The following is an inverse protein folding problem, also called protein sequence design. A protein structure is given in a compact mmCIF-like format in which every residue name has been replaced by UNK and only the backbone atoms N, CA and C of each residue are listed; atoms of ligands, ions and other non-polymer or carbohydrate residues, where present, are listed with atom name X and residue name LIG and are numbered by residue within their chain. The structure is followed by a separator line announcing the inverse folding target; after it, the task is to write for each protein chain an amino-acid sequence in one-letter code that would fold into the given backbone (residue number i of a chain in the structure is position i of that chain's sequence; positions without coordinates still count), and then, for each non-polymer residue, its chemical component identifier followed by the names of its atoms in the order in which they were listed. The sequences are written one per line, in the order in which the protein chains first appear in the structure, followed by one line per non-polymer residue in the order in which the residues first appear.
data_IF_263069539318
#
_entry.id   IF_263069539318
#
_cell.length_a   1.000
_cell.length_b   1.000
_cell.length_c   1.000
_cell.angle_alpha   90.00
_cell.angle_beta   90.00
_cell.angle_gamma   90.00
#
_symmetry.space_group_name_H-M   'P 1'
#
loop_
_entity.id
_entity.type
_entity.pdbx_description
1 polymer ?
#
# COMPACT_ATOMS: atom_id res chain seq x y z
N UNK A 1 -13.92 -11.21 29.99
CA UNK A 1 -14.15 -9.76 29.18
C UNK A 1 -13.21 -9.28 28.07
N UNK A 2 -12.99 -9.53 27.35
CA UNK A 2 -12.21 -8.63 26.22
C UNK A 2 -12.13 -7.21 26.05
N UNK A 3 -11.19 -6.20 26.56
CA UNK A 3 -10.76 -4.90 26.62
C UNK A 3 -10.71 -4.49 25.62
N UNK A 4 -11.66 -4.05 24.42
CA UNK A 4 -11.74 -3.44 23.00
C UNK A 4 -11.24 -2.16 23.54
N UNK A 5 -10.17 -1.92 23.20
CA UNK A 5 -9.83 -0.57 23.16
C UNK A 5 -10.25 0.42 22.20
N UNK A 6 -10.47 1.70 21.90
CA UNK A 6 -11.24 2.56 21.29
C UNK A 6 -9.66 2.47 19.28
N UNK A 7 -8.48 1.86 19.62
CA UNK A 7 -7.83 1.63 18.51
C UNK A 7 -7.94 0.86 17.70
N UNK A 8 -9.00 -0.62 18.20
CA UNK A 8 -9.43 -1.64 17.57
C UNK A 8 -11.06 -1.20 16.78
N UNK A 9 -11.33 -0.49 16.94
CA UNK A 9 -12.35 0.04 16.38
C UNK A 9 -12.44 0.22 14.91
N UNK A 10 -12.68 0.11 13.73
CA UNK A 10 -12.80 0.24 12.11
C UNK A 10 -13.99 0.87 11.71
N UNK A 11 -14.12 2.23 11.64
CA UNK A 11 -15.47 2.60 10.73
C UNK A 11 -15.61 2.36 9.49
N UNK A 12 -16.70 1.98 8.78
CA UNK A 12 -16.67 1.77 7.57
C UNK A 12 -17.55 3.03 6.40
N UNK A 13 -16.70 3.30 5.89
CA UNK A 13 -17.33 4.70 4.79
C UNK A 13 -18.86 3.83 4.09
N UNK A 14 -19.81 5.14 3.90
CA UNK A 14 -20.99 4.68 3.66
C UNK A 14 -20.61 4.37 1.97
N UNK A 15 -19.80 4.41 1.12
CA UNK A 15 -19.72 3.59 -0.07
C UNK A 15 -19.09 3.06 -0.25
N UNK A 16 -18.57 1.98 0.60
CA UNK A 16 -18.19 0.22 1.06
C UNK A 16 -19.32 -0.21 1.44
N UNK A 17 -19.70 -1.23 0.91
CA UNK A 17 -20.42 -2.82 1.33
C UNK A 17 -19.28 -3.19 1.77
N UNK A 18 -19.56 -4.46 2.89
CA UNK A 18 -18.75 -5.51 3.00
C UNK A 18 -19.19 -6.78 3.35
N UNK A 19 -18.96 -7.87 3.08
CA UNK A 19 -19.38 -8.77 3.03
C UNK A 19 -18.48 -9.64 4.04
N UNK A 20 -18.76 -10.81 5.29
CA UNK A 20 -18.23 -11.65 5.83
C UNK A 20 -18.38 -12.59 5.28
N UNK A 21 -17.66 -13.64 4.97
CA UNK A 21 -17.78 -15.36 4.81
C UNK A 21 -17.59 -15.72 6.25
N UNK A 22 -18.27 -16.72 7.01
CA UNK A 22 -17.87 -17.16 8.31
C UNK A 22 -17.18 -18.61 8.20
N UNK A 23 -17.21 -19.40 7.09
CA UNK A 23 -16.81 -20.42 6.70
C UNK A 23 -15.62 -20.58 6.50
N UNK A 24 -14.67 -19.47 5.57
CA UNK A 24 -13.37 -19.05 4.90
C UNK A 24 -12.43 -18.23 5.93
N UNK A 25 -13.32 -17.25 7.11
CA UNK A 25 -12.59 -16.38 7.57
C UNK A 25 -12.25 -15.18 6.99
N UNK A 26 -12.63 -14.61 5.86
CA UNK A 26 -12.38 -13.60 5.03
C UNK A 26 -13.62 -12.69 4.68
N UNK A 27 -12.98 -11.59 4.80
CA UNK A 27 -14.08 -9.89 5.00
C UNK A 27 -13.86 -9.95 3.41
N UNK A 28 -14.82 -9.55 2.51
CA UNK A 28 -14.51 -8.72 1.53
C UNK A 28 -15.20 -7.59 1.26
N UNK A 29 -14.27 -6.60 1.03
CA UNK A 29 -15.20 -5.45 0.90
C UNK A 29 -15.20 -4.91 -0.98
N UNK A 30 -16.36 -4.23 -1.09
CA UNK A 30 -16.91 -3.85 -2.19
C UNK A 30 -17.00 -2.61 -2.77
N UNK A 31 -16.62 -2.02 -3.19
CA UNK A 31 -17.04 -0.55 -4.17
C UNK A 31 -18.01 -0.81 -5.68
N UNK A 32 -18.02 0.50 -5.95
CA UNK A 32 -18.71 0.24 -7.34
C UNK A 32 -17.69 0.04 -8.62
N UNK A 33 -16.49 0.23 -8.16
CA UNK A 33 -15.25 -0.06 -9.48
C UNK A 33 -14.54 -1.05 -8.65
N UNK A 34 -14.07 -1.72 -7.39
CA UNK A 34 -13.15 -2.27 -7.33
C UNK A 34 -13.41 -3.56 -6.12
N UNK A 35 -13.15 -4.25 -5.76
CA UNK A 35 -13.41 -5.41 -4.81
C UNK A 35 -12.33 -5.65 -4.43
N UNK A 36 -11.94 -6.00 -3.31
CA UNK A 36 -10.64 -6.38 -2.05
C UNK A 36 -11.15 -7.71 -0.93
N UNK A 37 -10.08 -8.74 -0.91
CA UNK A 37 -10.54 -9.87 0.35
C UNK A 37 -9.42 -10.22 1.22
N UNK A 38 -9.69 -9.87 2.34
CA UNK A 38 -8.76 -10.26 3.68
C UNK A 38 -9.04 -11.23 4.17
N UNK A 39 -8.15 -12.62 4.57
CA UNK A 39 -8.14 -13.31 5.19
C UNK A 39 -7.91 -13.23 6.37
N UNK A 40 -8.98 -13.64 7.04
CA UNK A 40 -8.64 -13.06 8.81
C UNK A 40 -7.86 -13.84 9.60
N UNK A 41 -7.39 -13.53 10.96
CA UNK A 41 -6.35 -14.73 11.59
C UNK A 41 -7.63 -14.54 12.95
N UNK A 42 -8.17 -13.84 13.31
CA UNK A 42 -8.47 -13.25 14.59
C UNK A 42 -9.77 -13.06 14.30
N UNK A 43 -10.87 -13.51 15.60
CA UNK A 43 -12.47 -13.13 15.40
C UNK A 43 -12.97 -12.06 15.18
N UNK A 44 -13.56 -11.40 14.77
CA UNK A 44 -14.41 -9.75 14.21
C UNK A 44 -15.49 -10.26 14.83
N UNK A 45 -16.46 -9.07 15.66
CA UNK A 45 -17.67 -8.23 16.35
C UNK A 45 -18.35 -7.19 15.35
N UNK A 46 -18.96 -7.53 14.31
CA UNK A 46 -19.78 -6.61 13.44
C UNK A 46 -21.26 -6.14 13.69
N UNK A 47 -21.44 -4.62 14.25
CA UNK A 47 -22.12 -3.92 14.35
C UNK A 47 -22.79 -3.38 12.91
N UNK A 48 -24.11 -3.83 13.07
CA UNK A 48 -24.42 -3.20 11.40
C UNK A 48 -25.23 -1.80 11.54
N UNK A 49 -25.53 -1.59 12.67
CA UNK A 49 -26.13 -0.07 12.58
C UNK A 49 -25.63 0.88 12.54
N UNK A 50 -24.43 0.64 13.10
CA UNK A 50 -23.34 1.79 13.42
C UNK A 50 -22.40 1.41 12.28
N UNK A 51 -22.40 0.35 11.10
CA UNK A 51 -21.20 0.14 10.26
C UNK A 51 -20.01 0.12 11.17
N UNK A 52 -19.46 -0.77 12.00
CA UNK A 52 -18.06 -0.27 12.84
C UNK A 52 -17.82 -1.86 12.48
N UNK A 53 -17.00 -2.55 12.68
CA UNK A 53 -16.03 -3.15 13.00
C UNK A 53 -14.87 -3.53 13.84
N UNK A 54 -15.09 -4.23 15.39
CA UNK A 54 -14.58 -4.37 16.17
C UNK A 54 -13.69 -5.61 16.23
N UNK A 55 -12.11 -6.08 16.16
CA UNK A 55 -11.61 -6.92 15.72
C UNK A 55 -11.15 -7.38 17.16
N UNK A 56 -11.59 -8.77 17.61
CA UNK A 56 -11.34 -9.56 19.06
C UNK A 56 -9.84 -9.79 19.23
N UNK A 57 -9.17 -9.93 19.88
CA UNK A 57 -8.01 -11.08 20.25
C UNK A 57 -8.34 -12.84 20.16
N UNK A 58 -9.22 -12.92 19.73
CA UNK A 58 -10.03 -14.55 19.76
C UNK A 58 -9.12 -14.99 18.35
N UNK A 59 -8.41 -16.10 18.81
CA UNK A 59 -8.13 -16.40 17.08
C UNK A 59 -9.13 -17.40 17.05
N UNK A 60 -9.45 -18.04 15.41
CA UNK A 60 -10.30 -19.12 15.22
C UNK A 60 -9.01 -20.28 15.28
N UNK A 61 -8.36 -20.59 15.74
CA UNK A 61 -7.71 -21.67 15.99
C UNK A 61 -6.51 -21.71 17.45
N UNK A 62 -7.40 -22.72 18.01
CA UNK A 62 -6.47 -22.55 18.93
C UNK A 62 -4.69 -22.72 18.82
N UNK A 63 -4.22 -21.74 19.46
CA UNK A 63 -2.91 -21.54 19.39
C UNK A 63 -1.80 -21.92 20.27
N UNK A 64 -0.80 -22.05 20.26
CA UNK A 64 0.14 -22.76 21.60
C UNK A 64 0.71 -21.73 22.27
N UNK A 65 1.28 -21.46 23.35
CA UNK A 65 1.41 -20.19 24.68
C UNK A 65 2.53 -19.42 23.89
N UNK A 66 3.29 -19.61 23.05
CA UNK A 66 4.01 -18.81 22.76
C UNK A 66 3.65 -18.00 21.86
N UNK A 67 2.70 -18.30 20.85
CA UNK A 67 1.89 -17.73 20.01
C UNK A 67 0.99 -17.30 20.84
N UNK A 68 0.39 -17.08 21.75
CA UNK A 68 -0.74 -16.58 22.61
C UNK A 68 0.28 -15.05 22.83
N UNK A 69 1.20 -15.07 23.18
CA UNK A 69 2.01 -13.93 23.44
C UNK A 69 2.00 -12.73 22.14
N UNK A 70 1.80 -13.12 20.94
CA UNK A 70 1.45 -12.59 20.01
C UNK A 70 -0.07 -12.11 19.49
N UNK A 71 -0.67 -12.20 20.52
CA UNK A 71 -2.25 -12.33 20.06
C UNK A 71 -2.48 -10.78 19.69
N UNK A 72 -1.87 -9.69 20.52
CA UNK A 72 -2.19 -8.68 20.57
C UNK A 72 -1.11 -8.02 19.44
N UNK A 73 -0.18 -8.21 18.80
CA UNK A 73 0.30 -8.59 17.48
C UNK A 73 -0.41 -8.27 16.54
N UNK A 74 -0.77 -9.59 16.56
CA UNK A 74 -1.76 -10.30 15.38
C UNK A 74 -3.21 -9.63 15.20
N UNK A 75 -3.28 -8.85 16.19
CA UNK A 75 -5.02 -8.17 16.14
C UNK A 75 -4.68 -6.39 15.84
N UNK A 76 -3.26 -5.91 15.81
CA UNK A 76 -3.18 -4.80 15.65
C UNK A 76 -2.49 -4.41 14.02
N UNK A 77 -1.82 -5.62 13.63
CA UNK A 77 -2.07 -6.21 12.14
C UNK A 77 -3.09 -5.90 11.46
N UNK A 78 -3.94 -6.27 11.61
CA UNK A 78 -5.26 -7.23 11.37
C UNK A 78 -6.18 -5.66 10.96
N UNK A 79 -6.35 -4.48 11.77
CA UNK A 79 -7.13 -3.64 11.87
C UNK A 79 -6.14 -2.48 11.41
N UNK A 80 -4.53 -2.51 11.25
CA UNK A 80 -4.48 -1.92 9.89
C UNK A 80 -4.23 -2.49 8.68
N UNK A 81 -4.50 -3.20 8.61
CA UNK A 81 -4.47 -3.98 6.67
C UNK A 81 -6.46 -3.64 6.38
N UNK A 82 -6.82 -3.62 7.76
CA UNK A 82 -8.49 -3.29 7.09
C UNK A 82 -8.93 -1.43 6.82
N UNK A 83 -7.56 -0.88 7.84
CA UNK A 83 -7.88 0.73 7.55
C UNK A 83 -6.93 0.69 6.42
N UNK A 84 -6.18 0.10 5.59
CA UNK A 84 -5.51 0.35 4.72
C UNK A 84 -6.23 -0.44 3.19
N UNK A 85 -6.86 -0.80 3.52
CA UNK A 85 -7.67 -1.47 2.22
C UNK A 85 -9.01 -0.40 2.19
N UNK A 86 -9.51 0.06 3.29
CA UNK A 86 -10.55 0.75 3.09
C UNK A 86 -10.02 2.31 2.21
N UNK A 87 -9.04 2.70 2.85
CA UNK A 87 -8.43 3.99 2.58
C UNK A 87 -8.06 3.58 0.76
N UNK A 88 -7.34 2.54 0.69
CA UNK A 88 -6.76 1.69 -0.85
C UNK A 88 -8.13 1.94 -1.94
N UNK A 89 -9.38 1.41 -1.16
CA UNK A 89 -10.55 2.04 -2.04
C UNK A 89 -11.61 2.94 -2.26
N UNK A 90 -11.50 4.22 -1.45
CA UNK A 90 -11.28 5.30 -1.43
C UNK A 90 -10.69 6.08 -1.92
N UNK A 91 -9.66 6.18 -2.01
CA UNK A 91 -8.08 7.23 -2.57
C UNK A 91 -7.64 6.43 -3.68
N UNK A 92 -6.37 7.33 -4.65
CA UNK A 92 -5.75 7.02 -5.27
C UNK A 92 -4.50 7.16 -4.08
N UNK A 93 -3.30 6.59 -3.99
CA UNK A 93 -2.07 6.91 -3.47
C UNK A 93 -1.01 7.65 -4.77
N UNK A 94 -0.34 8.79 -4.28
CA UNK A 94 0.54 9.56 -4.61
C UNK A 94 1.81 9.28 -4.19
N UNK A 95 2.85 8.83 -4.87
CA UNK A 95 4.49 9.62 -4.39
C UNK A 95 4.97 10.14 -5.29
N UNK A 96 5.31 11.39 -5.04
CA UNK A 96 6.68 12.16 -5.87
C UNK A 96 8.18 12.26 -5.63
N UNK A 97 9.09 11.70 -6.45
CA UNK A 97 9.98 11.97 -6.51
C UNK A 97 10.74 12.64 -7.35
N UNK A 98 11.71 12.70 -6.58
CA UNK A 98 12.44 14.13 -7.32
C UNK A 98 14.08 14.15 -7.36
N UNK A 99 14.45 14.35 -8.71
CA UNK A 99 15.69 13.59 -8.92
C UNK A 99 16.98 14.64 -9.14
N UNK A 100 17.46 14.81 -8.07
CA UNK A 100 18.71 16.07 -7.43
C UNK A 100 19.96 15.76 -7.92
N UNK A 101 20.50 16.81 -9.08
CA UNK A 101 21.91 16.17 -9.69
C UNK A 101 22.14 17.00 -10.87
N UNK A 102 23.28 16.83 -11.05
CA UNK A 102 23.42 17.96 -12.92
C UNK A 102 23.58 17.10 -13.38
N UNK A 103 22.63 17.13 -14.88
CA UNK A 103 22.45 16.15 -16.02
C UNK A 103 21.58 15.11 -15.68
N UNK A 104 20.92 15.38 -14.69
CA UNK A 104 20.09 14.13 -14.01
C UNK A 104 18.45 14.14 -14.49
N UNK A 105 17.87 13.40 -15.47
CA UNK A 105 16.85 13.26 -16.58
C UNK A 105 15.90 12.09 -16.33
N UNK A 106 14.80 11.99 -16.26
CA UNK A 106 13.89 10.89 -16.82
C UNK A 106 12.98 10.88 -17.19
N UNK A 107 12.61 10.74 -18.20
CA UNK A 107 11.74 10.50 -19.32
C UNK A 107 11.30 9.36 -19.58
N UNK A 108 9.41 9.18 -20.31
CA UNK A 108 8.84 8.19 -20.16
C UNK A 108 9.22 7.52 -21.58
N UNK A 109 9.73 6.39 -22.01
CA UNK A 109 9.51 5.57 -23.55
C UNK A 109 8.29 5.02 -23.61
N UNK A 110 7.13 5.01 -24.84
CA UNK A 110 6.53 4.14 -24.61
C UNK A 110 7.29 2.98 -25.96
N UNK A 111 7.43 1.78 -25.76
CA UNK A 111 7.54 0.22 -26.70
C UNK A 111 6.09 -0.42 -26.63
N UNK A 112 5.50 -0.70 -27.62
CA UNK A 112 4.71 -1.09 -28.43
C UNK A 112 3.67 -1.50 -26.92
N UNK A 113 3.54 -2.61 -26.00
CA UNK A 113 3.07 -3.07 -25.24
C UNK A 113 3.06 -2.76 -23.90
N UNK A 114 4.42 -2.10 -23.34
CA UNK A 114 4.96 -1.34 -22.19
C UNK A 114 5.33 -0.59 -22.35
N UNK A 115 5.44 0.50 -21.14
CA UNK A 115 6.13 1.56 -20.78
C UNK A 115 7.23 1.91 -19.99
N UNK A 116 8.84 2.28 -20.24
CA UNK A 116 9.89 2.39 -19.42
C UNK A 116 9.95 3.98 -18.98
N UNK A 117 11.03 3.82 -18.24
CA UNK A 117 11.48 4.52 -18.14
C UNK A 117 12.83 5.05 -17.76
N UNK A 118 13.46 5.72 -18.92
CA UNK A 118 14.59 6.06 -19.07
C UNK A 118 15.16 6.98 -18.20
N UNK A 119 16.49 6.57 -17.38
CA UNK A 119 16.94 7.55 -16.24
C UNK A 119 18.32 7.61 -16.94
N UNK A 120 18.82 9.01 -16.63
CA UNK A 120 20.32 9.56 -16.67
C UNK A 120 20.91 10.25 -15.49
N UNK A 121 21.19 9.17 -14.69
CA UNK A 121 21.55 9.58 -13.45
C UNK A 121 23.11 9.74 -13.19
N UNK A 122 24.10 10.53 -13.88
CA UNK A 122 25.37 10.65 -14.02
C UNK A 122 26.11 9.14 -14.18
N UNK A 123 26.07 8.49 -14.57
CA UNK A 123 26.28 7.03 -14.84
C UNK A 123 26.80 7.29 -15.93
N UNK A 124 27.70 6.30 -16.68
CA UNK A 124 28.54 6.34 -17.99
C UNK A 124 26.85 5.81 -19.21
N UNK A 125 26.01 4.52 -18.44
CA UNK A 125 24.89 4.08 -19.21
C UNK A 125 23.96 4.32 -18.69
N UNK A 126 22.43 4.26 -18.94
CA UNK A 126 21.40 4.52 -19.16
C UNK A 126 20.51 3.57 -17.94
N UNK A 127 20.20 3.46 -17.44
CA UNK A 127 18.94 2.95 -16.61
C UNK A 127 17.40 3.18 -17.13
N UNK A 128 17.27 1.73 -17.36
CA UNK A 128 15.77 1.34 -17.74
C UNK A 128 15.01 0.81 -16.47
N UNK A 129 13.69 1.28 -16.09
CA UNK A 129 12.86 0.53 -15.31
C UNK A 129 11.49 0.42 -15.89
N UNK A 130 10.92 -0.94 -15.81
CA UNK A 130 9.99 -1.07 -16.59
C UNK A 130 8.69 -0.95 -15.11
N UNK A 131 7.83 0.05 -16.09
CA UNK A 131 6.41 0.33 -14.99
C UNK A 131 5.43 -0.87 -15.40
N UNK A 132 4.80 -1.27 -14.18
CA UNK A 132 4.20 -2.03 -13.33
C UNK A 132 2.56 -1.49 -14.48
N UNK A 133 1.91 -2.46 -14.91
CA UNK A 133 0.66 -2.35 -15.32
C UNK A 133 -0.26 -1.45 -14.45
N UNK A 134 -0.39 -1.72 -13.17
CA UNK A 134 -1.21 -1.27 -12.14
C UNK A 134 -0.78 -0.08 -11.67
N UNK A 135 0.05 0.97 -11.98
CA UNK A 135 0.59 2.03 -12.21
C UNK A 135 0.56 2.76 -13.20
N UNK A 136 0.29 3.90 -12.89
CA UNK A 136 0.71 5.59 -13.89
C UNK A 136 1.54 6.46 -13.16
N UNK A 137 2.26 6.58 -14.23
CA UNK A 137 3.96 7.35 -13.91
C UNK A 137 3.87 8.55 -15.00
N UNK A 138 3.89 9.46 -13.87
CA UNK A 138 3.92 10.86 -15.23
C UNK A 138 5.08 11.80 -14.75
N UNK A 139 5.95 12.38 -15.79
CA UNK A 139 7.00 13.41 -15.75
C UNK A 139 6.18 14.59 -15.85
N UNK A 140 6.35 15.40 -14.71
CA UNK A 140 5.92 16.48 -14.95
C UNK A 140 6.75 17.59 -15.29
N UNK A 141 8.46 17.56 -15.32
CA UNK A 141 9.39 18.01 -15.44
C UNK A 141 10.32 16.96 -15.75
N UNK A 142 11.32 17.28 -16.53
CA UNK A 142 12.73 16.15 -16.31
C UNK A 142 13.60 15.89 -15.62
N UNK A 143 13.26 16.40 -13.78
CA UNK A 143 13.87 15.84 -12.90
C UNK A 143 12.74 15.68 -11.71
N UNK A 144 11.45 15.89 -12.10
CA UNK A 144 10.15 15.15 -11.14
C UNK A 144 9.06 14.24 -11.70
N UNK A 145 8.95 13.21 -11.17
CA UNK A 145 8.33 11.49 -11.20
C UNK A 145 7.12 11.86 -10.14
N UNK A 146 6.06 11.52 -10.92
CA UNK A 146 4.82 10.87 -9.89
C UNK A 146 4.66 9.31 -9.86
N UNK A 147 4.53 8.60 -8.52
CA UNK A 147 3.66 7.28 -9.05
C UNK A 147 2.39 7.43 -8.59
N UNK A 148 1.35 7.12 -9.11
CA UNK A 148 0.08 7.26 -8.92
C UNK A 148 -0.73 5.58 -8.80
N UNK A 149 -1.16 5.29 -8.04
CA UNK A 149 -1.69 3.36 -8.36
C UNK A 149 -3.01 3.43 -6.76
N UNK A 150 -3.80 2.23 -7.28
CA UNK A 150 -5.15 2.08 -6.21
C UNK A 150 -4.25 1.53 -4.92
N UNK A 151 -3.18 0.81 -4.98
CA UNK A 151 -2.44 0.18 -3.83
C UNK A 151 -1.29 0.66 -3.38
N UNK A 152 -1.82 1.06 -1.84
CA UNK A 152 -0.26 1.86 -0.96
C UNK A 152 0.99 1.24 -1.29
N UNK A 153 1.05 -0.23 -1.07
CA UNK A 153 2.18 -1.37 -1.14
C UNK A 153 2.43 -1.28 -2.69
N UNK A 154 2.06 -1.02 -3.90
CA UNK A 154 2.81 -1.52 -5.21
C UNK A 154 3.82 -0.34 -5.36
N UNK A 155 2.82 1.81 -4.90
CA UNK A 155 3.11 2.38 -4.73
C UNK A 155 4.32 2.52 -4.49
N UNK A 156 4.58 2.46 -2.82
CA UNK A 156 5.87 2.65 -2.38
C UNK A 156 6.64 2.11 -2.42
N UNK A 157 6.40 0.77 -3.08
CA UNK A 157 7.80 -0.83 -3.28
C UNK A 157 7.93 -0.13 -5.08
N UNK A 158 7.42 0.40 -5.44
CA UNK A 158 7.61 0.85 -6.88
C UNK A 158 8.92 2.18 -6.76
N UNK A 159 8.39 2.86 -6.03
CA UNK A 159 9.18 4.30 -5.17
C UNK A 159 10.60 4.09 -4.91
N UNK A 160 10.51 2.64 -3.89
CA UNK A 160 11.84 2.48 -3.43
C UNK A 160 12.84 1.90 -4.47
N UNK A 161 12.01 0.69 -5.06
CA UNK A 161 12.96 0.51 -6.52
C UNK A 161 13.46 1.42 -7.03
N UNK A 162 12.95 2.50 -7.71
CA UNK A 162 13.02 3.30 -8.06
C UNK A 162 13.92 4.41 -7.55
N UNK A 163 14.45 4.66 -6.51
CA UNK A 163 15.02 5.40 -5.40
C UNK A 163 16.26 4.22 -5.07
N UNK A 164 16.28 3.45 -5.09
CA UNK A 164 17.87 2.18 -5.45
C UNK A 164 18.19 2.37 -6.06
N UNK A 165 18.03 2.29 -7.35
CA UNK A 165 18.88 2.95 -8.90
C UNK A 165 19.89 4.14 -8.77
N UNK A 166 19.54 5.43 -7.65
CA UNK A 166 20.40 6.38 -7.25
C UNK A 166 20.13 6.58 -6.08
N UNK A 167 20.87 6.15 -4.88
CA UNK A 167 20.71 6.56 -3.86
C UNK A 167 21.30 8.02 -3.21
N UNK A 168 20.56 8.83 -2.62
CA UNK A 168 21.07 10.19 -2.17
C UNK A 168 22.26 10.47 -1.10
N UNK A 169 23.38 10.85 -1.98
CA UNK A 169 24.36 11.28 -1.34
C UNK A 169 24.48 12.02 0.24
N UNK A 170 25.16 11.81 0.95
CA UNK A 170 24.85 11.98 2.35
C UNK A 170 25.41 13.62 2.49
N UNK A 171 26.33 14.15 1.67
CA UNK A 171 27.37 15.09 1.86
C UNK A 171 26.54 16.53 1.03
N UNK A 172 26.40 16.17 -0.84
CA UNK A 172 25.38 17.00 -1.09
C UNK A 172 24.10 16.55 -1.75
N UNK A 173 23.33 15.60 -1.05
CA UNK A 173 22.39 14.81 -1.48
C UNK A 173 21.93 15.10 -2.90
N UNK A 174 23.29 14.52 -3.97
CA UNK A 174 22.09 14.33 -4.89
C UNK A 174 22.23 12.98 -5.04
N UNK A 175 20.88 12.49 -5.66
CA UNK A 175 20.15 11.18 -5.68
C UNK A 175 18.73 11.02 -6.29
N UNK A 176 18.15 10.32 -6.01
CA UNK A 176 16.39 9.97 -6.04
C UNK A 176 15.98 10.27 -4.74
N UNK A 177 15.08 11.23 -4.49
CA UNK A 177 14.84 11.71 -3.11
C UNK A 177 13.27 11.78 -2.94
N UNK A 178 12.44 11.43 -2.00
CA UNK A 178 10.57 11.44 -1.75
C UNK A 178 10.44 13.13 -2.01
#
# INVERSE_FOLDING_TARGET
MTKITKRHIIKIPKDISFYYCTTNHIVIFTTSVTQKALKLKTKLVIEKDKKLIKITREPFVSMSNNRKKNLKAIQTTQVVLIKQMLLEMSSFFCKKLNLIGVGFRVSILKVLDFSLLHFKLGYSHSIYFKIPKNLKIFCLKANKLFIIGNSYQFVTQTAALIRSCKVPEPYKGKGILY
#
